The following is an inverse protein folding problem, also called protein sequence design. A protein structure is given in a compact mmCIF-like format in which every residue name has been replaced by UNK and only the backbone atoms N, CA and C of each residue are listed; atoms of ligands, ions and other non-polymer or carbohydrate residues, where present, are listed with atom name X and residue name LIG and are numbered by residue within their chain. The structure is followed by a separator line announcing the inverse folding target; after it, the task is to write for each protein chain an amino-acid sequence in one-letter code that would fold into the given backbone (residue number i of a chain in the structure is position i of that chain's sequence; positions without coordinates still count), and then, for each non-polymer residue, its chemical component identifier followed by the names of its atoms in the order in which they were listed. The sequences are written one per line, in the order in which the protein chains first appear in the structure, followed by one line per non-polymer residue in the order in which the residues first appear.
data_IF_987633533215
#
_entry.id   IF_987633533215
#
_cell.length_a   1.000
_cell.length_b   1.000
_cell.length_c   1.000
_cell.angle_alpha   90.00
_cell.angle_beta   90.00
_cell.angle_gamma   90.00
#
_symmetry.space_group_name_H-M   'P 1'
#
loop_
_entity.id
_entity.type
_entity.pdbx_description
1 polymer ?
#
# COMPACT_ATOMS: atom_id res chain seq x y z
N UNK A 1 26.24 -2.38 43.98
CA UNK A 1 26.23 -2.59 42.23
C UNK A 1 24.63 -2.69 42.25
N UNK A 2 23.91 -1.54 41.70
CA UNK A 2 22.39 -1.54 41.15
C UNK A 2 22.59 -2.81 39.59
N UNK A 3 21.90 -3.55 39.95
CA UNK A 3 21.47 -4.32 38.71
C UNK A 3 20.51 -3.70 37.95
N UNK A 4 20.72 -3.16 36.99
CA UNK A 4 20.13 -3.03 35.86
C UNK A 4 19.49 -3.72 35.13
N UNK A 5 18.18 -3.39 35.77
CA UNK A 5 17.04 -4.52 34.35
C UNK A 5 16.95 -3.55 33.04
N UNK A 6 17.50 -4.62 31.89
CA UNK A 6 16.81 -4.09 30.66
C UNK A 6 15.56 -5.24 30.30
N UNK A 7 14.89 -3.66 29.17
CA UNK A 7 13.63 -4.23 29.11
C UNK A 7 13.89 -4.52 27.63
N UNK A 8 13.61 -5.58 27.23
CA UNK A 8 13.52 -5.66 25.60
C UNK A 8 12.03 -6.46 25.12
N UNK A 9 11.78 -5.93 24.23
CA UNK A 9 10.41 -5.75 23.51
C UNK A 9 10.53 -6.18 21.99
N UNK A 10 10.14 -7.18 21.60
CA UNK A 10 10.25 -7.73 20.41
C UNK A 10 8.84 -7.93 19.96
N UNK A 11 9.02 -7.38 18.32
CA UNK A 11 7.84 -7.62 17.45
C UNK A 11 8.05 -8.46 16.79
N UNK A 12 6.92 -8.92 16.36
CA UNK A 12 6.22 -9.88 14.53
C UNK A 12 5.45 -9.79 13.95
N UNK A 13 5.43 -9.90 12.77
CA UNK A 13 4.19 -9.86 12.31
C UNK A 13 3.90 -11.41 11.39
N UNK A 14 2.64 -11.75 11.42
CA UNK A 14 2.64 -12.87 10.70
C UNK A 14 1.56 -12.77 9.55
N UNK A 15 1.34 -13.65 8.48
CA UNK A 15 -0.32 -13.86 7.74
C UNK A 15 -0.08 -12.45 6.69
N UNK A 16 -1.45 -12.48 5.80
CA UNK A 16 -2.07 -11.86 5.12
C UNK A 16 -3.14 -11.93 4.56
N UNK A 17 -3.74 -10.56 3.71
CA UNK A 17 -5.13 -10.84 2.93
C UNK A 17 -4.65 -11.29 1.64
N UNK A 18 -5.96 -12.44 1.60
CA UNK A 18 -6.10 -12.53 -0.06
C UNK A 18 -6.92 -11.61 -0.57
N UNK A 19 -7.21 -11.59 -2.04
CA UNK A 19 -8.35 -11.14 -2.60
C UNK A 19 -8.71 -11.86 -4.41
N UNK A 20 -9.84 -12.03 -4.33
CA UNK A 20 -10.70 -12.73 -5.27
C UNK A 20 -11.76 -11.89 -6.17
N UNK A 21 -11.45 -11.11 -7.04
CA UNK A 21 -12.06 -10.19 -7.77
C UNK A 21 -12.83 -10.54 -8.79
N UNK A 22 -13.72 -10.31 -9.31
CA UNK A 22 -14.85 -9.61 -10.76
C UNK A 22 -14.66 -8.50 -10.99
N UNK A 23 -14.14 -8.21 -12.50
CA UNK A 23 -14.73 -7.17 -12.62
C UNK A 23 -15.67 -6.54 -13.77
N UNK A 24 -16.23 -5.86 -14.41
CA UNK A 24 -17.00 -5.41 -15.22
C UNK A 24 -17.37 -4.17 -15.91
N UNK A 25 -16.71 -3.93 -17.50
CA UNK A 25 -16.33 -2.29 -17.64
C UNK A 25 -17.43 -2.23 -19.20
N UNK A 26 -17.72 -1.21 -19.27
CA UNK A 26 -19.14 -0.87 -20.23
C UNK A 26 -18.55 0.86 -20.63
N UNK A 27 -18.75 0.16 -21.87
CA UNK A 27 -19.04 1.51 -22.29
C UNK A 27 -19.62 2.64 -23.16
N UNK A 28 -20.18 3.58 -21.87
CA UNK A 28 -21.51 4.18 -21.98
C UNK A 28 -21.57 4.90 -23.64
N UNK A 29 -20.42 5.35 -23.89
CA UNK A 29 -20.37 6.36 -24.97
C UNK A 29 -18.99 6.43 -25.86
N UNK A 30 -18.89 6.86 -26.64
CA UNK A 30 -17.36 6.71 -27.51
C UNK A 30 -16.10 6.74 -26.91
N UNK A 31 -16.43 8.17 -25.93
CA UNK A 31 -15.21 9.05 -24.86
C UNK A 31 -15.45 8.25 -23.37
N UNK A 32 -16.53 7.81 -23.21
CA UNK A 32 -16.65 7.55 -21.93
C UNK A 32 -17.24 5.53 -21.48
N UNK A 33 -16.23 5.42 -20.27
CA UNK A 33 -16.28 4.41 -20.22
C UNK A 33 -16.48 4.07 -18.36
N UNK A 34 -17.44 3.62 -17.74
CA UNK A 34 -17.73 2.72 -16.41
C UNK A 34 -17.08 1.29 -16.24
N UNK A 35 -17.11 1.35 -14.81
CA UNK A 35 -16.54 -0.03 -14.11
C UNK A 35 -16.81 -0.36 -13.18
N UNK A 36 -16.85 -1.43 -12.64
CA UNK A 36 -16.88 -1.71 -11.42
C UNK A 36 -16.40 -3.20 -11.21
N UNK A 37 -15.74 -3.20 -9.77
CA UNK A 37 -14.73 -4.58 -9.36
C UNK A 37 -15.63 -4.98 -8.12
N UNK A 38 -15.92 -6.20 -8.11
CA UNK A 38 -16.56 -7.09 -6.94
C UNK A 38 -15.46 -7.92 -6.25
N UNK A 39 -14.75 -7.65 -5.11
CA UNK A 39 -14.22 -8.27 -3.84
C UNK A 39 -14.37 -9.16 -3.64
N UNK A 40 -13.47 -10.08 -3.14
CA UNK A 40 -13.65 -11.01 -2.02
C UNK A 40 -12.69 -11.09 -1.05
N UNK A 41 -12.29 -10.62 0.16
CA UNK A 41 -10.93 -10.24 0.92
C UNK A 41 -11.11 -11.51 2.06
N UNK A 42 -10.15 -12.37 2.12
CA UNK A 42 -9.82 -12.95 3.71
C UNK A 42 -8.54 -13.21 3.52
N UNK A 43 -8.75 -13.60 4.71
CA UNK A 43 -7.28 -14.13 5.43
C UNK A 43 -7.12 -13.73 7.14
N UNK A 44 -6.49 -13.82 7.48
CA UNK A 44 -5.62 -13.37 8.66
C UNK A 44 -4.68 -12.66 8.67
N UNK A 45 -4.67 -12.03 10.00
CA UNK A 45 -3.18 -11.28 10.37
C UNK A 45 -3.43 -11.24 11.32
N UNK A 46 -1.61 -11.39 11.95
CA UNK A 46 -1.50 -11.17 13.46
C UNK A 46 -0.27 -10.19 13.43
N UNK A 47 0.05 -9.68 14.88
CA UNK A 47 0.72 -8.81 15.49
C UNK A 47 1.19 -9.18 16.72
N UNK A 48 2.14 -10.11 16.76
CA UNK A 48 2.50 -10.26 18.30
C UNK A 48 3.54 -9.06 18.99
N UNK A 49 3.70 -9.22 20.20
CA UNK A 49 4.61 -8.40 20.92
C UNK A 49 4.76 -9.30 22.06
N UNK A 50 6.62 -9.48 22.09
CA UNK A 50 6.50 -9.93 23.42
C UNK A 50 7.95 -9.20 24.46
N UNK A 51 7.40 -9.16 25.26
CA UNK A 51 8.19 -7.96 26.49
C UNK A 51 8.90 -9.80 27.75
N UNK A 52 10.35 -8.84 27.49
CA UNK A 52 10.92 -9.83 28.03
C UNK A 52 12.16 -9.03 29.09
N UNK A 53 12.31 -9.40 29.84
CA UNK A 53 13.36 -8.57 30.96
C UNK A 53 15.01 -9.11 30.96
N UNK A 54 15.88 -8.92 31.43
CA UNK A 54 17.35 -9.16 31.38
C UNK A 54 17.75 -10.05 32.38
N UNK A 55 16.63 -10.11 33.82
CA UNK A 55 16.27 -10.50 35.28
C UNK A 55 15.45 -12.39 34.96
N UNK A 56 16.59 -12.74 35.05
CA UNK A 56 16.15 -14.33 34.93
C UNK A 56 14.67 -14.72 35.32
N UNK A 57 14.19 -14.27 36.47
CA UNK A 57 13.35 -14.28 37.84
C UNK A 57 12.15 -13.30 37.13
N UNK A 58 12.09 -12.29 36.22
CA UNK A 58 10.91 -12.11 35.74
C UNK A 58 10.50 -12.51 34.57
N UNK A 59 8.92 -12.51 34.65
CA UNK A 59 8.08 -13.03 33.66
C UNK A 59 8.13 -12.38 32.57
N UNK A 60 7.68 -13.09 31.41
CA UNK A 60 7.66 -13.02 30.34
C UNK A 60 5.85 -12.47 29.42
N UNK A 61 5.78 -11.53 29.17
CA UNK A 61 4.75 -10.99 28.67
C UNK A 61 4.33 -10.71 27.21
N UNK A 62 3.51 -11.69 26.65
CA UNK A 62 3.14 -11.63 24.71
C UNK A 62 1.42 -11.28 24.86
N UNK A 63 1.83 -10.56 24.04
CA UNK A 63 0.45 -9.99 23.45
C UNK A 63 0.16 -10.15 22.38
N UNK A 64 -0.49 -10.74 21.57
CA UNK A 64 -1.22 -11.04 19.82
C UNK A 64 -2.18 -10.79 20.11
N UNK A 65 -2.19 -9.83 18.56
CA UNK A 65 -3.49 -9.17 18.11
C UNK A 65 -3.66 -10.07 17.08
N UNK A 66 -5.06 -10.42 16.93
CA UNK A 66 -5.03 -11.69 15.78
C UNK A 66 -6.30 -11.31 14.77
N UNK A 67 -6.49 -10.86 13.94
CA UNK A 67 -7.59 -10.33 12.62
C UNK A 67 -7.69 -11.16 12.01
N UNK A 68 -8.67 -11.93 11.74
CA UNK A 68 -9.52 -12.93 10.81
C UNK A 68 -10.50 -11.73 10.17
N UNK A 69 -10.50 -12.15 8.51
CA UNK A 69 -11.18 -11.48 7.44
C UNK A 69 -12.01 -11.92 6.94
N UNK A 70 -13.11 -12.08 6.62
CA UNK A 70 -14.02 -12.49 5.55
C UNK A 70 -15.57 -11.40 5.60
N UNK A 71 -14.69 -10.26 4.06
CA UNK A 71 -15.86 -9.90 3.76
C UNK A 71 -15.46 -9.12 2.22
N UNK A 72 -16.21 -8.91 1.36
CA UNK A 72 -16.57 -7.86 0.23
C UNK A 72 -15.83 -6.69 0.14
N UNK A 73 -15.68 -6.28 -0.93
CA UNK A 73 -15.37 -4.70 -1.69
C UNK A 73 -15.50 -4.75 -2.59
N UNK A 74 -15.98 -3.45 -3.41
CA UNK A 74 -16.47 -2.79 -3.99
C UNK A 74 -15.89 -1.20 -4.48
N UNK A 75 -15.31 -1.47 -5.67
CA UNK A 75 -14.41 -0.17 -6.14
C UNK A 75 -15.69 -0.03 -7.83
N UNK A 76 -15.61 1.10 -7.84
CA UNK A 76 -16.43 1.66 -9.36
C UNK A 76 -15.16 2.66 -9.60
N UNK A 77 -15.30 2.45 -11.17
CA UNK A 77 -14.40 2.99 -12.14
C UNK A 77 -15.30 4.00 -12.68
N UNK A 78 -14.54 5.55 -13.45
CA UNK A 78 -14.98 6.17 -14.64
C UNK A 78 -13.40 6.20 -15.42
N UNK A 79 -13.92 6.47 -16.42
CA UNK A 79 -12.75 7.36 -17.53
C UNK A 79 -13.69 7.81 -18.70
N UNK A 80 -12.58 8.80 -18.93
CA UNK A 80 -12.76 9.90 -20.23
C UNK A 80 -12.02 9.82 -20.93
N UNK A 81 -12.31 9.34 -22.50
CA UNK A 81 -10.91 9.80 -23.54
C UNK A 81 -11.33 10.90 -24.09
N UNK A 82 -10.24 11.77 -24.55
CA UNK A 82 -10.48 13.21 -25.01
C UNK A 82 -9.49 13.12 -26.36
N UNK A 83 -9.59 12.83 -27.55
CA UNK A 83 -8.67 12.90 -28.64
C UNK A 83 -8.26 14.37 -29.25
N UNK A 84 -7.78 15.20 -29.52
CA UNK A 84 -7.72 16.72 -30.04
C UNK A 84 -6.50 16.03 -31.27
N UNK A 85 -7.43 16.07 -32.46
CA UNK A 85 -6.57 15.80 -33.58
C UNK A 85 -6.03 14.69 -33.76
N UNK A 86 -4.92 14.41 -34.35
CA UNK A 86 -4.32 13.08 -34.46
C UNK A 86 -3.18 13.02 -33.72
N UNK A 87 -2.76 13.37 -32.87
CA UNK A 87 -1.70 13.38 -32.19
C UNK A 87 -1.78 13.72 -30.88
N UNK A 88 -2.71 13.99 -29.92
CA UNK A 88 -3.20 14.22 -28.62
C UNK A 88 -3.91 13.34 -28.47
N UNK A 89 -4.10 12.65 -26.85
CA UNK A 89 -5.42 12.53 -26.37
C UNK A 89 -4.64 12.59 -24.65
N UNK A 90 -5.58 13.25 -24.26
CA UNK A 90 -6.59 13.35 -22.67
C UNK A 90 -6.94 11.97 -22.45
N UNK A 91 -6.80 11.11 -21.46
CA UNK A 91 -7.73 10.28 -20.71
C UNK A 91 -7.48 10.82 -18.84
N UNK A 92 -8.86 10.98 -18.19
CA UNK A 92 -9.40 11.50 -17.08
C UNK A 92 -9.73 10.19 -16.38
N UNK A 93 -9.43 9.84 -15.28
CA UNK A 93 -9.81 8.68 -14.48
C UNK A 93 -10.40 9.01 -13.17
N UNK A 94 -11.26 8.62 -12.53
CA UNK A 94 -12.10 8.55 -11.28
C UNK A 94 -12.34 7.00 -11.16
N UNK A 95 -11.72 6.50 -9.70
CA UNK A 95 -11.93 5.20 -9.20
C UNK A 95 -12.77 5.92 -7.31
N UNK A 96 -13.56 5.17 -7.46
CA UNK A 96 -13.75 5.37 -5.63
C UNK A 96 -14.25 3.44 -5.53
N UNK A 97 -13.32 3.46 -4.11
CA UNK A 97 -13.29 2.53 -3.60
C UNK A 97 -14.58 2.65 -1.94
N UNK A 98 -15.39 1.63 -2.25
CA UNK A 98 -16.51 2.40 -0.70
C UNK A 98 -15.70 1.64 0.69
N UNK A 99 -16.00 2.40 1.71
CA UNK A 99 -15.37 1.95 2.87
C UNK A 99 -16.34 1.30 3.22
N UNK A 100 -16.65 0.48 4.14
CA UNK A 100 -17.56 -0.11 5.68
C UNK A 100 -16.62 -0.45 6.53
N UNK A 101 -16.89 -1.08 8.09
CA UNK A 101 -16.78 -2.00 8.78
C UNK A 101 -16.88 -3.06 8.20
N UNK A 102 -15.60 -4.09 8.22
CA UNK A 102 -15.35 -5.15 7.98
C UNK A 102 -15.86 -6.10 8.76
N UNK A 103 -17.08 -7.27 8.10
CA UNK A 103 -17.31 -8.21 9.12
C UNK A 103 -15.76 -9.37 9.23
N UNK A 104 -15.52 -9.68 10.35
CA UNK A 104 -14.46 -10.13 10.81
C UNK A 104 -14.03 -10.50 12.34
N UNK A 105 -13.31 -10.71 12.65
CA UNK A 105 -13.38 -11.49 14.28
C UNK A 105 -11.92 -10.82 14.65
N UNK A 106 -11.42 -9.82 15.64
CA UNK A 106 -10.09 -9.71 16.09
C UNK A 106 -10.15 -10.25 17.91
N UNK A 107 -9.01 -10.88 17.96
CA UNK A 107 -9.37 -11.75 19.24
C UNK A 107 -7.40 -10.94 19.53
N UNK A 108 -7.17 -10.60 20.63
CA UNK A 108 -6.41 -10.08 21.39
C UNK A 108 -6.20 -11.45 22.36
N UNK A 109 -5.15 -11.52 22.78
CA UNK A 109 -4.47 -12.81 23.49
C UNK A 109 -3.07 -11.82 24.50
N UNK A 110 -3.83 -12.13 25.46
CA UNK A 110 -2.35 -11.52 26.54
C UNK A 110 -2.34 -12.75 27.51
N UNK A 111 -0.71 -13.35 27.84
CA UNK A 111 -0.48 -14.32 28.35
C UNK A 111 0.83 -14.01 28.96
N UNK A 112 1.35 -14.45 30.21
CA UNK A 112 2.20 -14.46 30.89
C UNK A 112 2.99 -15.13 31.13
N UNK A 113 3.92 -15.82 31.15
CA UNK A 113 4.98 -16.61 31.18
C UNK A 113 5.51 -16.81 32.31
N UNK A 114 6.08 -17.39 33.17
CA UNK A 114 6.68 -17.89 33.97
C UNK A 114 8.12 -17.93 33.38
N UNK A 115 9.49 -17.17 33.93
CA UNK A 115 10.67 -17.38 34.06
C UNK A 115 11.29 -18.72 33.28
N UNK A 116 11.72 -19.43 32.21
CA UNK A 116 11.66 -20.17 31.93
C UNK A 116 10.34 -21.80 31.76
N UNK A 117 9.42 -21.31 31.55
CA UNK A 117 8.26 -22.12 31.52
C UNK A 117 7.75 -21.60 30.06
N UNK A 118 7.04 -22.75 29.37
CA UNK A 118 6.63 -23.13 28.55
C UNK A 118 5.17 -22.58 27.94
N UNK A 119 4.68 -22.75 29.40
CA UNK A 119 2.91 -23.22 29.96
C UNK A 119 3.30 -21.46 30.29
N UNK A 120 1.99 -20.84 29.57
CA UNK A 120 1.35 -19.59 30.28
C UNK A 120 0.43 -19.93 31.61
N UNK A 121 1.02 -18.86 32.42
CA UNK A 121 0.59 -18.78 33.72
C UNK A 121 -0.50 -18.28 34.09
N UNK A 122 -0.68 -16.79 32.86
CA UNK A 122 -1.93 -16.64 32.84
C UNK A 122 -2.30 -16.15 31.78
N UNK A 123 -3.52 -16.16 30.85
CA UNK A 123 -3.86 -16.44 29.44
C UNK A 123 -5.42 -15.66 29.80
N UNK A 124 -5.72 -14.60 29.11
CA UNK A 124 -6.67 -14.00 28.69
C UNK A 124 -7.11 -13.97 27.53
N UNK A 125 -8.23 -14.07 26.87
CA UNK A 125 -9.04 -13.84 25.12
C UNK A 125 -10.07 -12.69 25.13
N UNK A 126 -9.57 -11.60 24.51
CA UNK A 126 -10.86 -11.06 23.86
C UNK A 126 -11.24 -10.88 22.58
N UNK A 127 -12.60 -11.32 22.67
CA UNK A 127 -13.00 -11.31 21.13
C UNK A 127 -14.32 -9.79 20.62
N UNK A 128 -13.58 -9.32 19.59
CA UNK A 128 -13.99 -8.10 19.01
C UNK A 128 -14.62 -8.43 17.75
N UNK A 129 -15.85 -8.53 17.65
CA UNK A 129 -16.60 -8.27 16.26
C UNK A 129 -16.23 -7.00 15.45
N UNK A 130 -16.16 -7.27 14.11
CA UNK A 130 -16.02 -6.05 13.16
C UNK A 130 -14.72 -5.03 13.87
N UNK A 131 -13.90 -5.85 14.04
CA UNK A 131 -12.68 -4.98 14.57
C UNK A 131 -11.76 -4.53 14.12
N UNK A 132 -12.13 -4.33 12.32
CA UNK A 132 -11.58 -3.20 11.63
C UNK A 132 -12.47 -2.44 10.83
N UNK A 133 -11.67 -1.71 10.20
CA UNK A 133 -12.84 -1.17 8.95
C UNK A 133 -11.92 -0.83 7.40
N UNK A 134 -12.28 -0.69 6.04
CA UNK A 134 -11.99 -0.31 5.30
C UNK A 134 -12.10 1.45 4.85
N UNK A 135 -11.81 1.93 4.55
CA UNK A 135 -11.18 3.40 4.63
C UNK A 135 -12.39 3.27 3.09
N UNK A 136 -12.79 4.61 2.87
CA UNK A 136 -13.47 5.47 1.93
C UNK A 136 -11.84 5.85 0.96
N UNK A 137 -12.09 5.31 -0.33
CA UNK A 137 -10.75 5.74 -0.86
C UNK A 137 -11.64 6.40 -2.40
N UNK A 138 -10.51 7.48 -2.87
CA UNK A 138 -10.55 8.24 -4.03
C UNK A 138 -9.09 8.61 -4.30
N UNK A 139 -9.45 7.80 -5.90
CA UNK A 139 -8.62 7.99 -6.66
C UNK A 139 -8.79 8.74 -8.13
N UNK A 140 -7.72 9.86 -8.45
CA UNK A 140 -8.54 10.53 -9.54
C UNK A 140 -6.66 10.71 -10.60
N UNK A 141 -7.12 10.42 -11.60
CA UNK A 141 -5.88 10.53 -12.89
C UNK A 141 -5.71 11.23 -13.50
N UNK A 142 -4.87 11.85 -14.11
CA UNK A 142 -4.76 12.28 -15.71
C UNK A 142 -3.60 12.07 -16.42
N UNK A 143 -3.90 11.16 -17.70
CA UNK A 143 -2.64 11.10 -18.63
C UNK A 143 -2.81 11.85 -20.02
N UNK A 144 -1.67 12.52 -20.37
CA UNK A 144 -1.40 12.88 -21.59
C UNK A 144 -0.45 12.23 -22.50
N UNK A 145 -1.42 11.95 -23.74
CA UNK A 145 -0.12 11.14 -24.41
C UNK A 145 0.07 12.39 -26.01
N UNK A 146 1.25 12.56 -26.17
CA UNK A 146 1.29 12.98 -27.22
C UNK A 146 2.19 12.26 -28.22
N UNK A 147 1.52 11.69 -30.11
CA UNK A 147 2.09 11.46 -30.91
C UNK A 147 2.70 9.78 -30.67
N UNK A 148 1.98 9.22 -29.54
CA UNK A 148 2.20 7.82 -28.96
C UNK A 148 3.86 7.40 -28.95
N UNK A 149 4.50 8.84 -28.65
CA UNK A 149 6.20 9.40 -28.31
C UNK A 149 6.30 9.47 -26.52
N UNK A 150 5.52 10.24 -26.10
CA UNK A 150 5.74 10.98 -24.95
C UNK A 150 4.13 10.62 -24.28
N UNK A 151 4.26 10.30 -22.92
CA UNK A 151 3.16 9.93 -22.48
C UNK A 151 3.46 10.83 -21.09
N UNK A 152 2.41 11.66 -20.05
CA UNK A 152 2.61 11.87 -18.77
C UNK A 152 1.59 11.90 -18.42
N UNK A 153 1.53 11.19 -16.81
CA UNK A 153 0.60 10.81 -16.02
C UNK A 153 0.66 11.56 -14.34
N UNK A 154 -0.31 11.74 -13.81
CA UNK A 154 -0.60 12.23 -12.55
C UNK A 154 -1.61 11.83 -12.24
N UNK A 155 -1.67 10.87 -10.98
CA UNK A 155 -2.63 10.42 -10.07
C UNK A 155 -2.64 10.90 -8.87
N UNK A 156 -3.53 11.17 -8.41
CA UNK A 156 -3.64 11.64 -6.77
C UNK A 156 -4.47 10.46 -5.72
N UNK A 157 -4.28 10.09 -4.71
CA UNK A 157 -5.03 8.92 -4.41
C UNK A 157 -5.19 9.66 -2.78
N UNK A 158 -6.64 9.67 -2.18
CA UNK A 158 -7.22 10.12 -0.85
C UNK A 158 -7.38 8.93 -0.35
N UNK A 159 -7.26 8.59 1.09
CA UNK A 159 -7.88 7.29 1.73
C UNK A 159 -8.21 8.01 2.99
N UNK A 160 -9.68 7.60 3.39
CA UNK A 160 -10.26 8.19 4.57
C UNK A 160 -10.05 7.24 6.16
N UNK A 161 -8.85 7.02 6.63
CA UNK A 161 -8.07 5.72 7.22
C UNK A 161 -8.67 6.90 8.95
N UNK A 162 -8.95 7.99 9.18
CA UNK A 162 -9.41 8.32 9.86
C UNK A 162 -10.66 8.01 10.62
N UNK A 163 -11.50 7.74 9.69
CA UNK A 163 -12.87 7.45 9.68
C UNK A 163 -12.73 6.05 10.73
N UNK A 164 -12.09 5.21 10.11
CA UNK A 164 -11.56 4.24 10.20
C UNK A 164 -11.42 3.22 11.69
N UNK A 165 -12.27 2.12 12.38
CA UNK A 165 -11.59 1.43 13.39
C UNK A 165 -10.65 0.36 13.30
N UNK A 166 -10.01 0.00 13.95
CA UNK A 166 -8.83 -0.75 14.46
C UNK A 166 -9.29 -2.09 15.59
N UNK A 167 -9.54 -2.84 15.82
CA UNK A 167 -9.78 -3.05 16.94
C UNK A 167 -10.88 -2.43 17.81
N UNK A 168 -11.77 -2.35 17.35
CA UNK A 168 -12.98 -1.00 18.45
C UNK A 168 -12.08 0.33 18.76
N UNK A 169 -10.95 0.23 18.06
CA UNK A 169 -9.95 1.94 18.92
C UNK A 169 -10.75 3.02 17.50
N UNK A 170 -11.00 4.28 17.94
CA UNK A 170 -10.66 5.33 16.89
C UNK A 170 -9.15 5.97 17.36
N UNK A 171 -9.00 6.90 15.92
CA UNK A 171 -7.95 7.83 16.52
C UNK A 171 -6.01 7.22 15.85
N UNK A 172 -6.25 5.60 16.02
CA UNK A 172 -4.97 4.68 15.51
C UNK A 172 -4.47 5.37 13.74
N UNK A 173 -5.29 5.93 13.13
CA UNK A 173 -5.07 6.63 11.99
C UNK A 173 -5.24 7.77 11.40
N UNK A 174 -4.45 8.14 10.21
CA UNK A 174 -5.43 9.44 9.83
C UNK A 174 -5.49 9.34 8.00
N UNK A 175 -6.14 10.17 7.29
CA UNK A 175 -5.94 10.33 6.25
C UNK A 175 -4.49 10.45 5.32
N UNK A 176 -4.95 9.57 4.63
CA UNK A 176 -3.45 9.35 3.47
C UNK A 176 -3.71 9.93 2.42
N UNK A 177 -2.99 10.91 1.83
CA UNK A 177 -2.64 11.30 0.91
C UNK A 177 -1.98 10.94 -0.21
N UNK A 178 -2.04 10.78 -1.53
CA UNK A 178 -0.89 9.94 -2.30
C UNK A 178 -0.49 11.29 -3.66
N UNK A 179 0.19 11.46 -4.29
CA UNK A 179 0.45 12.17 -5.38
C UNK A 179 1.43 11.19 -6.24
N UNK A 180 1.16 11.23 -7.51
CA UNK A 180 2.67 10.23 -8.26
C UNK A 180 2.62 10.89 -9.56
N UNK A 181 3.44 10.99 -10.44
CA UNK A 181 3.63 11.87 -11.39
C UNK A 181 4.48 10.97 -12.28
N UNK A 182 4.36 10.37 -13.52
CA UNK A 182 5.25 9.70 -14.56
C UNK A 182 5.27 10.04 -15.84
N UNK A 183 6.34 9.72 -16.41
CA UNK A 183 6.72 10.18 -17.53
C UNK A 183 7.58 9.16 -18.58
N UNK A 184 6.84 8.29 -19.89
CA UNK A 184 7.10 8.06 -20.94
C UNK A 184 7.84 8.30 -21.60
N UNK A 185 9.02 8.80 -22.28
CA UNK A 185 9.38 8.78 -24.07
C UNK A 185 10.02 7.97 -24.70
N UNK A 186 9.37 7.30 -25.58
CA UNK A 186 9.69 6.68 -26.51
C UNK A 186 10.37 8.17 -28.42
N UNK A 187 11.38 7.59 -28.56
CA UNK A 187 11.83 8.68 -29.34
C UNK A 187 11.00 8.18 -30.80
N UNK A 188 11.10 6.74 -31.25
CA UNK A 188 11.08 6.29 -32.47
C UNK A 188 10.68 4.44 -32.12
N UNK A 189 9.32 4.12 -32.42
CA UNK A 189 9.25 2.82 -32.02
C UNK A 189 9.91 2.36 -33.15
N UNK A 190 10.17 2.34 -33.93
CA UNK A 190 10.34 1.84 -35.90
C UNK A 190 11.45 1.97 -36.16
N UNK A 191 12.30 2.77 -35.72
CA UNK A 191 13.62 3.97 -36.07
C UNK A 191 15.02 2.54 -36.16
N UNK A 192 15.65 2.41 -37.05
CA UNK A 192 16.81 1.44 -37.19
C UNK A 192 17.64 1.49 -36.15
N UNK A 193 18.26 3.27 -35.17
CA UNK A 193 19.00 3.57 -34.20
C UNK A 193 17.91 2.79 -33.54
N UNK A 194 18.63 1.73 -32.14
CA UNK A 194 18.01 0.98 -30.93
C UNK A 194 17.83 1.89 -29.74
N UNK A 195 18.50 2.93 -29.82
CA UNK A 195 18.76 4.07 -28.30
C UNK A 195 17.28 4.71 -28.79
N UNK A 196 16.94 4.80 -30.06
CA UNK A 196 15.54 5.35 -30.34
C UNK A 196 14.05 4.94 -30.57
N UNK A 197 14.38 3.75 -30.03
CA UNK A 197 13.34 2.41 -29.60
C UNK A 197 13.36 1.86 -28.14
N UNK A 198 14.21 2.48 -27.80
CA UNK A 198 14.05 2.11 -25.65
C UNK A 198 13.10 3.25 -25.37
N UNK A 199 12.50 2.54 -24.25
CA UNK A 199 11.23 3.48 -23.77
C UNK A 199 11.87 4.01 -22.34
N UNK A 200 12.61 5.75 -22.15
CA UNK A 200 12.83 5.91 -21.29
C UNK A 200 11.34 6.16 -20.56
N UNK A 201 11.48 6.11 -18.56
CA UNK A 201 10.62 6.14 -17.86
C UNK A 201 11.44 7.14 -16.75
N UNK A 202 10.37 7.89 -16.41
CA UNK A 202 10.78 8.84 -15.15
C UNK A 202 9.54 8.35 -14.19
N UNK A 203 9.79 8.72 -12.94
CA UNK A 203 8.42 9.14 -12.42
C UNK A 203 9.23 9.56 -10.67
N UNK A 204 8.20 10.00 -9.97
CA UNK A 204 7.89 10.71 -8.38
C UNK A 204 7.06 10.59 -8.07
N UNK A 205 7.00 10.15 -6.21
CA UNK A 205 5.92 10.26 -5.61
C UNK A 205 5.75 10.66 -4.05
N UNK A 206 4.91 11.01 -3.85
CA UNK A 206 4.47 11.81 -2.55
C UNK A 206 3.75 11.03 -1.96
N UNK A 207 3.74 10.04 -0.45
CA UNK A 207 2.58 9.74 0.23
C UNK A 207 2.57 10.21 1.79
N UNK A 208 1.59 10.33 2.29
CA UNK A 208 1.45 10.80 4.04
C UNK A 208 1.82 9.45 4.14
N UNK A 209 1.72 8.92 5.77
CA UNK A 209 1.42 7.79 6.68
C UNK A 209 -0.04 7.57 6.86
N UNK A 210 -0.67 6.69 7.01
CA UNK A 210 -1.77 6.23 7.48
C UNK A 210 -2.11 6.23 8.39
N UNK A 211 -0.77 5.64 9.53
CA UNK A 211 -0.53 5.20 11.08
C UNK A 211 0.00 6.02 11.69
N UNK A 212 -0.60 6.40 12.55
CA UNK A 212 -0.23 7.16 14.19
C UNK A 212 0.99 6.26 14.58
N UNK A 213 2.11 6.72 15.13
CA UNK A 213 2.69 5.66 16.22
C UNK A 213 2.75 7.04 17.35
N UNK A 214 2.07 6.20 18.25
CA UNK A 214 2.31 6.93 19.45
C UNK A 214 1.13 8.43 19.48
N UNK A 215 0.39 8.66 19.20
CA UNK A 215 -0.63 9.00 18.49
C UNK A 215 0.02 10.95 17.94
N UNK A 216 1.16 10.08 17.22
CA UNK A 216 1.51 11.54 16.01
C UNK A 216 1.90 10.86 14.60
N UNK A 217 1.92 11.66 13.97
CA UNK A 217 1.72 11.32 12.57
C UNK A 217 3.20 10.34 12.17
N UNK A 218 2.60 9.43 11.50
CA UNK A 218 3.92 8.35 11.31
C UNK A 218 5.27 9.05 10.19
N UNK A 219 5.91 8.83 9.53
CA UNK A 219 6.95 8.94 8.66
C UNK A 219 5.83 9.06 7.35
N UNK A 220 6.38 10.63 6.53
CA UNK A 220 6.07 10.69 4.83
C UNK A 220 7.22 10.01 4.01
N UNK A 221 6.49 9.20 3.10
CA UNK A 221 7.47 8.59 2.09
C UNK A 221 7.88 9.65 0.71
N UNK A 222 9.02 10.04 -0.07
CA UNK A 222 9.42 9.92 -0.97
C UNK A 222 10.31 9.44 -1.53
N UNK A 223 9.44 9.03 -3.23
CA UNK A 223 10.13 8.40 -4.31
C UNK A 223 10.30 8.81 -5.48
N UNK A 224 11.88 8.37 -5.84
CA UNK A 224 11.95 8.69 -7.61
C UNK A 224 12.46 7.30 -8.39
N UNK A 225 11.97 7.43 -9.35
CA UNK A 225 12.29 6.35 -9.98
C UNK A 225 12.75 6.30 -11.69
N UNK A 226 13.92 5.68 -12.31
CA UNK A 226 13.74 5.76 -13.63
C UNK A 226 14.08 4.36 -13.88
N UNK A 227 13.68 4.20 -15.31
CA UNK A 227 13.38 2.56 -16.03
C UNK A 227 13.63 3.00 -17.41
N UNK A 228 14.36 1.60 -17.72
CA UNK A 228 14.24 1.57 -19.61
C UNK A 228 13.74 0.60 -19.86
N UNK A 229 12.99 0.12 -20.86
CA UNK A 229 12.38 -0.21 -21.42
C UNK A 229 12.83 -0.87 -23.02
N UNK A 230 13.51 -1.74 -22.85
CA UNK A 230 14.58 -2.26 -23.88
C UNK A 230 13.82 -3.36 -24.75
N UNK A 231 13.67 -3.08 -25.92
CA UNK A 231 13.10 -3.70 -27.05
C UNK A 231 13.73 -4.89 -27.55
N UNK A 232 13.48 -6.53 -27.23
CA UNK A 232 14.10 -7.53 -27.68
C UNK A 232 13.55 -7.82 -28.69
N UNK A 233 14.66 -8.41 -29.79
CA UNK A 233 13.66 -9.13 -31.08
C UNK A 233 14.42 -10.41 -30.73
N UNK A 234 13.50 -11.51 -30.57
CA UNK A 234 13.52 -13.02 -29.56
C UNK A 234 12.38 -13.63 -30.53
N UNK A 235 12.99 -14.39 -31.42
CA UNK A 235 12.03 -15.45 -32.13
C UNK A 235 10.48 -15.18 -33.12
N UNK A 236 10.45 -13.99 -33.86
CA UNK A 236 9.56 -13.69 -34.22
C UNK A 236 8.45 -12.93 -33.51
N UNK A 237 8.59 -12.68 -32.26
CA UNK A 237 7.94 -11.51 -31.63
C UNK A 237 8.65 -10.48 -31.38
N UNK A 238 8.27 -9.35 -30.50
CA UNK A 238 8.28 -8.35 -30.02
C UNK A 238 8.53 -8.40 -28.64
N UNK A 239 9.09 -8.43 -27.94
CA UNK A 239 9.12 -8.56 -26.33
C UNK A 239 10.21 -7.22 -26.15
N UNK A 240 9.62 -6.62 -24.62
CA UNK A 240 10.44 -6.14 -23.87
C UNK A 240 10.80 -6.15 -22.72
N UNK A 241 11.98 -5.84 -22.46
CA UNK A 241 12.85 -6.00 -21.09
C UNK A 241 12.55 -5.06 -20.43
N UNK A 242 11.87 -4.88 -18.99
CA UNK A 242 12.19 -3.45 -18.30
C UNK A 242 13.41 -3.52 -17.07
N UNK A 243 13.80 -2.61 -16.82
CA UNK A 243 14.78 -2.61 -15.85
C UNK A 243 14.79 -1.20 -15.18
N UNK A 244 14.15 -0.99 -14.52
CA UNK A 244 13.89 0.38 -13.10
C UNK A 244 14.70 -0.07 -12.23
N UNK A 245 15.11 1.39 -11.31
CA UNK A 245 15.31 1.76 -10.24
C UNK A 245 14.88 2.40 -9.54
N UNK A 246 14.65 2.40 -8.31
CA UNK A 246 13.63 3.19 -7.13
C UNK A 246 14.41 3.64 -6.09
N UNK A 247 14.65 4.94 -5.85
CA UNK A 247 14.78 5.33 -4.51
C UNK A 247 14.27 6.23 -3.67
N UNK A 248 13.93 5.30 -2.35
CA UNK A 248 12.75 6.24 -1.79
C UNK A 248 13.41 6.58 -0.02
N UNK A 249 12.86 7.66 0.17
CA UNK A 249 13.20 8.06 1.52
C UNK A 249 11.88 8.49 2.23
N UNK A 250 12.15 7.88 3.77
CA UNK A 250 10.83 7.79 4.54
C UNK A 250 11.31 8.93 5.60
N UNK A 251 10.84 10.04 5.71
CA UNK A 251 10.97 10.91 6.67
C UNK A 251 10.17 11.47 7.61
N UNK A 252 10.63 11.05 9.15
CA UNK A 252 9.44 11.37 10.12
C UNK A 252 9.62 12.96 9.92
N UNK A 253 8.02 13.35 11.04
CA UNK A 253 8.04 14.47 11.32
C UNK A 253 8.19 15.18 12.53
N UNK A 254 8.40 14.05 13.41
CA UNK A 254 8.10 13.91 14.66
C UNK A 254 10.45 13.12 14.94
N UNK A 255 10.96 14.54 15.99
CA UNK A 255 12.37 13.94 15.98
C UNK A 255 12.44 12.57 16.85
N UNK A 256 13.36 11.38 16.89
CA UNK A 256 13.11 10.60 17.93
C UNK A 256 12.65 9.62 16.90
N UNK A 257 12.29 9.39 15.61
CA UNK A 257 11.73 8.22 14.90
C UNK A 257 12.75 8.33 13.86
N UNK A 258 13.35 6.84 12.98
CA UNK A 258 14.07 6.66 12.41
C UNK A 258 13.45 7.20 11.04
N UNK A 259 14.55 7.68 9.89
CA UNK A 259 14.83 8.07 8.62
C UNK A 259 15.34 6.94 8.05
N UNK A 260 14.78 6.32 6.87
CA UNK A 260 15.46 5.24 5.99
C UNK A 260 15.21 5.79 4.42
N UNK A 261 16.23 5.19 3.79
CA UNK A 261 16.69 5.04 2.88
C UNK A 261 16.70 4.27 2.22
N UNK A 262 15.92 3.47 1.41
CA UNK A 262 16.22 2.64 0.39
C UNK A 262 16.23 2.35 -1.20
N UNK A 263 16.84 1.65 -1.79
CA UNK A 263 17.09 1.45 -3.13
C UNK A 263 16.18 -0.28 -3.62
N UNK A 264 15.11 0.09 -4.30
CA UNK A 264 14.69 -1.10 -4.97
C UNK A 264 15.01 -1.26 -6.43
N UNK A 265 15.72 -1.97 -7.01
CA UNK A 265 16.24 -2.35 -8.15
C UNK A 265 14.64 -4.25 -8.75
#
# INVERSE_FOLDING_TARGET
YGNTTYKVTSYSGDGGLQQVFVGLGYKVFNNRSIGANFSYLYGEISHTSSLTFSNPNADTSVRSDKLEINDYKLDLGMQYTQHFGKKHTLNLGAVYSLGHDIKGTGYKFNETYLSGSTIPTSQSVDTIKNAFSLPHTLGLGITYVYNNRLTLGVDYTLQKWEETKFFNESGKFQDRTKIAFGAEYLPNAIGRNYLKRIRYRAGAYYSDPYAKVDGKEGAREYGVSFGLGLPLEVFQGRSILNISGQYVKVSPKVKGMLEENYLRV
#
